data_IF_688095854064
#
_entry.id   IF_688095854064
#
_cell.length_a   1.000
_cell.length_b   1.000
_cell.length_c   1.000
_cell.angle_alpha   90.00
_cell.angle_beta   90.00
_cell.angle_gamma   90.00
#
_symmetry.space_group_name_H-M   'P 1'
#
loop_
_entity.id
_entity.type
_entity.pdbx_description
1 polymer ?
#
# COMPACT_ATOMS: atom_id res chain seq x y z
N UNK A 1 -71.15 -16.24 -21.87
CA UNK A 1 -70.33 -17.52 -21.37
C UNK A 1 -68.96 -17.81 -21.26
N UNK A 2 -68.53 -17.76 -20.30
CA UNK A 2 -67.34 -18.35 -20.09
C UNK A 2 -67.33 -19.40 -19.52
N UNK A 3 -66.05 -20.36 -20.22
CA UNK A 3 -64.74 -20.58 -18.76
C UNK A 3 -63.35 -20.79 -19.84
N UNK A 4 -62.66 -21.18 -18.80
CA UNK A 4 -62.08 -20.71 -17.72
C UNK A 4 -60.40 -20.56 -18.00
N UNK A 5 -59.69 -19.66 -17.79
CA UNK A 5 -58.38 -20.40 -16.33
C UNK A 5 -57.64 -20.81 -17.09
N UNK A 6 -55.88 -20.80 -17.53
CA UNK A 6 -55.10 -21.46 -16.88
C UNK A 6 -53.91 -20.29 -16.80
N UNK A 7 -53.79 -20.72 -15.66
CA UNK A 7 -52.95 -19.83 -14.86
C UNK A 7 -51.79 -20.38 -15.14
N UNK A 8 -50.43 -19.21 -15.59
CA UNK A 8 -48.90 -19.53 -15.74
C UNK A 8 -48.23 -19.16 -14.94
N UNK A 9 -47.89 -20.26 -14.35
CA UNK A 9 -46.97 -20.31 -12.57
C UNK A 9 -45.72 -19.42 -12.76
N UNK A 10 -45.25 -18.31 -12.13
CA UNK A 10 -44.21 -17.29 -12.62
C UNK A 10 -42.71 -18.73 -11.36
N UNK A 11 -42.16 -18.88 -11.82
CA UNK A 11 -40.74 -19.32 -10.94
C UNK A 11 -40.30 -18.23 -10.77
N UNK A 12 -40.58 -17.50 -9.28
CA UNK A 12 -39.77 -17.04 -8.69
C UNK A 12 -38.26 -17.70 -8.08
N UNK A 13 -37.53 -17.33 -8.97
CA UNK A 13 -35.76 -17.35 -8.20
C UNK A 13 -35.42 -16.49 -7.49
N UNK A 14 -34.89 -16.82 -6.24
CA UNK A 14 -33.84 -15.80 -5.20
C UNK A 14 -32.56 -15.76 -5.88
N UNK A 15 -32.62 -15.09 -7.20
CA UNK A 15 -30.64 -14.78 -7.17
C UNK A 15 -30.64 -13.44 -7.48
N UNK A 16 -31.03 -12.89 -6.48
CA UNK A 16 -30.13 -11.18 -5.73
C UNK A 16 -28.71 -11.35 -6.44
N UNK A 17 -28.63 -10.83 -7.16
CA UNK A 17 -26.47 -10.91 -7.45
C UNK A 17 -26.21 -9.19 -6.73
N UNK A 18 -25.74 -9.70 -5.58
CA UNK A 18 -24.75 -8.34 -4.29
C UNK A 18 -24.50 -8.15 -5.31
N UNK A 19 -24.84 -6.71 -5.85
CA UNK A 19 -24.12 -5.77 -6.72
C UNK A 19 -23.24 -5.38 -6.19
N UNK A 20 -21.56 -5.74 -6.22
CA UNK A 20 -20.27 -5.44 -5.75
C UNK A 20 -20.33 -3.69 -6.32
N UNK A 21 -20.19 -2.78 -5.55
CA UNK A 21 -19.90 -1.65 -5.41
C UNK A 21 -19.10 -1.19 -6.04
N UNK A 22 -19.58 -0.77 -7.72
CA UNK A 22 -18.42 0.05 -8.24
C UNK A 22 -18.47 1.31 -8.17
N UNK A 23 -18.00 1.79 -6.92
CA UNK A 23 -17.97 3.39 -6.56
C UNK A 23 -16.95 4.02 -7.63
N UNK A 24 -18.08 4.68 -8.91
CA UNK A 24 -17.69 5.48 -9.76
C UNK A 24 -17.01 7.20 -8.88
N UNK A 25 -15.63 7.21 -8.40
CA UNK A 25 -15.29 8.72 -7.95
C UNK A 25 -14.77 9.51 -8.71
N UNK A 26 -15.56 10.50 -10.20
CA UNK A 26 -15.05 10.86 -10.66
C UNK A 26 -15.40 12.50 -10.28
N UNK A 27 -14.63 13.04 -9.21
CA UNK A 27 -14.96 14.37 -8.77
C UNK A 27 -13.41 14.55 -7.95
N UNK A 28 -12.77 15.44 -8.34
CA UNK A 28 -12.75 16.85 -9.08
C UNK A 28 -11.79 17.71 -8.95
N UNK A 29 -11.85 18.79 -9.69
CA UNK A 29 -10.91 20.21 -9.65
C UNK A 29 -9.57 19.95 -9.72
N UNK A 30 -8.95 20.64 -11.08
CA UNK A 30 -7.91 21.36 -11.10
C UNK A 30 -7.27 22.34 -10.10
N UNK A 31 -6.61 22.02 -9.60
CA UNK A 31 -6.02 22.77 -8.62
C UNK A 31 -4.28 22.83 -7.44
N UNK A 32 -3.65 23.40 -8.78
CA UNK A 32 -2.41 23.13 -7.97
C UNK A 32 -2.01 21.52 -8.06
N UNK A 33 -0.81 20.98 -9.28
CA UNK A 33 -0.59 19.59 -9.96
C UNK A 33 0.63 19.80 -8.80
N UNK A 34 0.48 19.74 -7.53
CA UNK A 34 1.32 19.16 -6.32
C UNK A 34 0.81 17.68 -6.02
N UNK A 35 1.71 16.49 -6.07
CA UNK A 35 1.50 15.59 -6.05
C UNK A 35 1.30 15.12 -4.14
N UNK A 36 0.32 14.79 -3.73
CA UNK A 36 -0.43 14.19 -2.60
C UNK A 36 0.41 14.15 -1.61
N UNK A 37 1.00 14.69 -0.48
CA UNK A 37 1.69 14.59 0.55
C UNK A 37 1.37 13.64 1.77
N UNK A 38 2.05 12.54 1.74
CA UNK A 38 1.49 11.93 2.66
C UNK A 38 2.62 12.25 4.25
N UNK A 39 1.77 12.39 5.72
CA UNK A 39 2.07 12.78 6.74
C UNK A 39 3.47 11.67 7.09
N UNK A 40 4.57 12.16 7.57
CA UNK A 40 5.88 11.22 8.51
C UNK A 40 5.41 10.12 8.60
N UNK A 41 4.20 9.92 9.73
CA UNK A 41 4.41 8.66 10.29
C UNK A 41 3.75 7.82 9.77
N UNK A 42 3.09 7.84 8.36
CA UNK A 42 2.09 7.57 7.57
C UNK A 42 2.97 6.69 5.70
N UNK A 43 4.21 7.79 5.91
CA UNK A 43 5.32 7.10 4.50
C UNK A 43 6.14 5.69 4.76
N UNK A 44 5.72 4.94 5.62
CA UNK A 44 6.07 3.91 5.91
C UNK A 44 5.21 2.90 4.98
N UNK A 45 3.79 3.26 4.85
CA UNK A 45 3.19 2.94 4.12
C UNK A 45 3.31 2.85 2.56
N UNK A 46 3.76 3.95 1.91
CA UNK A 46 4.45 3.86 0.66
C UNK A 46 5.68 2.76 0.40
N UNK A 47 6.78 2.64 1.33
CA UNK A 47 7.87 1.68 1.06
C UNK A 47 7.09 0.42 0.99
N UNK A 48 6.09 -0.16 1.93
CA UNK A 48 5.96 -1.36 2.08
C UNK A 48 5.03 -1.76 1.13
N UNK A 49 3.65 -0.50 0.47
CA UNK A 49 3.17 -0.87 -1.00
C UNK A 49 4.14 -1.02 -2.00
N UNK A 50 4.70 -0.26 -1.96
CA UNK A 50 5.97 -0.09 -3.32
C UNK A 50 6.79 -1.65 -3.22
N UNK A 51 6.83 -1.92 -1.94
CA UNK A 51 7.37 -3.71 -2.15
C UNK A 51 6.56 -4.50 -2.58
N UNK A 52 5.25 -4.79 -1.73
CA UNK A 52 4.16 -5.30 -2.31
C UNK A 52 3.93 -5.87 -4.03
N UNK A 53 3.64 -4.12 -4.49
CA UNK A 53 3.37 -4.34 -6.16
C UNK A 53 4.56 -4.38 -6.70
N UNK A 54 5.81 -4.27 -6.51
CA UNK A 54 6.98 -4.79 -7.58
C UNK A 54 7.33 -6.15 -7.47
N UNK A 55 7.13 -6.73 -6.02
CA UNK A 55 6.89 -8.40 -5.93
C UNK A 55 5.42 -8.84 -6.34
N UNK A 56 4.63 -7.78 -6.71
CA UNK A 56 3.17 -8.69 -7.06
C UNK A 56 2.91 -9.37 -6.32
N UNK A 57 2.63 -9.15 -4.68
CA UNK A 57 2.44 -10.18 -3.88
C UNK A 57 1.20 -9.63 -3.22
N UNK A 58 0.28 -10.54 -3.76
CA UNK A 58 -1.15 -10.23 -3.43
C UNK A 58 -1.73 -10.26 -1.65
N UNK A 59 -0.77 -10.75 -1.05
CA UNK A 59 -1.16 -11.27 0.47
C UNK A 59 -0.53 -9.49 0.88
N UNK A 60 0.73 -9.48 0.24
CA UNK A 60 1.58 -7.98 1.50
C UNK A 60 0.17 -6.74 0.68
N UNK A 61 -0.03 -6.86 -0.74
CA UNK A 61 -1.08 -6.36 -0.82
C UNK A 61 -2.47 -5.56 -0.08
N UNK A 62 -2.96 -7.05 -0.14
CA UNK A 62 -4.23 -7.08 0.73
C UNK A 62 -4.26 -6.18 2.55
N UNK A 63 -2.61 -7.14 3.10
CA UNK A 63 -2.42 -6.44 3.93
C UNK A 63 -2.46 -5.23 4.10
N UNK A 64 -1.76 -4.46 2.98
CA UNK A 64 -1.46 -2.94 3.19
C UNK A 64 -2.93 -2.31 2.94
N UNK A 65 -3.80 -2.87 2.12
CA UNK A 65 -4.73 -2.15 1.94
C UNK A 65 -5.50 -2.09 3.46
N UNK A 66 -5.88 -3.22 4.20
CA UNK A 66 -6.20 -3.30 5.51
C UNK A 66 -5.89 -2.06 6.11
N UNK A 67 -4.66 -2.38 5.88
CA UNK A 67 -3.74 -0.80 7.07
C UNK A 67 -3.92 1.01 6.87
N UNK A 68 -3.91 0.40 5.46
CA UNK A 68 -4.80 2.05 4.66
C UNK A 68 -6.38 2.19 5.83
N UNK A 69 -7.04 1.18 5.34
CA UNK A 69 -8.46 1.77 5.55
C UNK A 69 -8.90 1.83 6.99
N UNK A 70 -7.47 0.73 8.09
CA UNK A 70 -7.51 1.12 9.52
C UNK A 70 -7.37 2.26 9.88
N UNK A 71 -6.41 2.80 9.52
CA UNK A 71 -5.64 3.95 9.67
C UNK A 71 -6.45 5.66 9.07
N UNK A 72 -7.22 5.30 7.67
CA UNK A 72 -7.94 6.42 7.60
C UNK A 72 -9.17 5.98 8.75
N UNK A 73 -9.64 5.04 8.76
CA UNK A 73 -10.60 4.69 9.68
C UNK A 73 -10.55 5.70 11.32
N UNK A 74 -9.27 5.34 11.60
CA UNK A 74 -8.43 5.96 13.00
C UNK A 74 -8.32 7.52 12.63
N UNK A 75 -8.74 8.04 11.75
CA UNK A 75 -8.65 9.62 11.56
C UNK A 75 -6.69 9.55 11.37
N UNK A 76 -6.04 8.69 11.31
CA UNK A 76 -4.94 9.15 11.05
C UNK A 76 -3.90 9.33 9.62
N UNK A 77 -4.90 9.06 8.57
CA UNK A 77 -4.90 9.24 7.30
C UNK A 77 -6.06 10.31 7.00
N UNK A 78 -5.82 11.58 6.25
CA UNK A 78 -6.56 12.17 5.09
C UNK A 78 -7.22 11.70 4.59
N UNK A 79 -8.13 11.81 3.78
CA UNK A 79 -9.13 11.32 3.03
C UNK A 79 -8.09 11.52 1.66
N UNK A 80 -7.54 13.00 1.25
CA UNK A 80 -6.57 12.86 -0.07
C UNK A 80 -5.76 11.62 -0.15
N UNK A 81 -4.76 11.37 1.61
CA UNK A 81 -3.63 10.04 1.23
C UNK A 81 -4.29 8.70 1.23
N UNK A 82 -5.94 8.52 1.70
CA UNK A 82 -5.96 7.41 1.64
C UNK A 82 -6.72 7.22 0.21
N UNK A 83 -7.45 7.80 -0.70
CA UNK A 83 -7.75 7.84 -2.18
C UNK A 83 -6.48 8.12 -2.82
N UNK A 84 -5.36 8.58 -2.36
CA UNK A 84 -3.93 8.32 -3.26
C UNK A 84 -3.14 7.08 -2.96
N UNK A 85 -3.43 6.16 -2.03
CA UNK A 85 -3.00 4.91 -1.59
C UNK A 85 -3.98 3.90 -2.35
N UNK A 86 -5.42 4.11 -1.94
CA UNK A 86 -6.22 2.93 -2.38
C UNK A 86 -6.19 2.77 -3.65
N UNK A 87 -5.69 3.97 -4.74
CA UNK A 87 -6.22 3.97 -6.01
C UNK A 87 -4.76 2.95 -6.46
N UNK A 88 -3.60 3.10 -6.02
CA UNK A 88 -2.47 2.10 -6.23
C UNK A 88 -3.09 0.64 -5.86
N UNK A 89 -3.78 0.32 -4.87
CA UNK A 89 -3.73 -0.64 -4.30
C UNK A 89 -5.25 -1.45 -5.36
N UNK A 90 -5.44 -0.51 -6.28
CA UNK A 90 -7.05 -0.83 -7.03
C UNK A 90 -6.56 -1.22 -8.40
N UNK A 91 -5.41 -0.41 -8.64
CA UNK A 91 -4.94 -0.92 -9.94
C UNK A 91 -3.87 -2.21 -10.08
N UNK A 92 -3.47 -2.35 -8.81
CA UNK A 92 -2.50 -3.21 -8.40
C UNK A 92 -3.90 -4.57 -8.55
N UNK A 93 -4.36 -4.40 -7.93
CA UNK A 93 -5.65 -5.78 -7.76
C UNK A 93 -6.50 -5.89 -9.25
N UNK A 94 -6.48 -4.82 -9.47
CA UNK A 94 -7.02 -5.07 -11.25
C UNK A 94 -6.45 -5.79 -12.02
N UNK A 95 -4.93 -6.16 -11.81
CA UNK A 95 -3.80 -6.94 -12.49
C UNK A 95 -3.16 -5.53 -13.10
N UNK A 96 -3.61 -4.23 -12.86
CA UNK A 96 -2.42 -3.26 -13.93
C UNK A 96 -1.40 -3.11 -12.61
N UNK A 97 -0.28 -4.06 -12.25
CA UNK A 97 0.88 -3.99 -11.53
C UNK A 97 1.54 -2.83 -11.77
N UNK A 98 1.87 -2.98 -13.14
CA UNK A 98 2.95 -1.87 -14.34
C UNK A 98 2.27 -0.30 -13.76
N UNK A 99 1.41 0.08 -14.21
CA UNK A 99 0.94 1.48 -13.60
C UNK A 99 0.66 1.53 -12.19
N UNK A 100 0.23 0.60 -11.06
CA UNK A 100 0.79 0.54 -9.97
C UNK A 100 1.78 0.79 -9.37
N UNK A 101 2.95 0.49 -9.96
CA UNK A 101 4.34 0.65 -9.35
C UNK A 101 4.80 2.26 -10.11
N UNK A 102 4.26 1.87 -11.26
CA UNK A 102 4.28 4.05 -11.76
C UNK A 102 3.88 4.97 -10.50
N UNK A 103 2.54 4.74 -10.18
CA UNK A 103 2.56 5.37 -9.11
C UNK A 103 2.87 5.60 -7.74
N UNK A 104 2.89 4.43 -7.57
CA UNK A 104 4.08 4.66 -5.87
C UNK A 104 4.88 5.03 -6.33
N UNK A 105 5.95 4.76 -6.89
CA UNK A 105 6.94 5.41 -7.04
C UNK A 105 7.27 6.98 -7.40
N UNK A 106 6.38 7.50 -8.00
CA UNK A 106 5.86 9.08 -8.28
C UNK A 106 5.27 9.64 -7.29
N UNK A 107 4.67 8.78 -6.39
CA UNK A 107 4.39 9.47 -4.80
C UNK A 107 5.23 9.35 -4.27
N UNK A 108 5.94 8.34 -4.16
CA UNK A 108 7.40 8.21 -3.23
C UNK A 108 8.16 9.31 -3.64
N UNK A 109 8.40 9.85 -4.74
CA UNK A 109 9.77 10.59 -5.11
C UNK A 109 9.18 12.18 -5.01
N UNK A 110 7.62 12.32 -5.02
CA UNK A 110 7.03 13.53 -4.73
C UNK A 110 6.78 14.02 -3.33
N UNK A 111 7.24 13.39 -2.47
CA UNK A 111 7.49 13.48 -0.81
C UNK A 111 8.76 14.73 -0.43
N UNK A 112 8.11 15.65 -0.18
CA UNK A 112 8.89 16.64 0.72
C UNK A 112 9.56 16.58 1.95
N UNK A 113 10.84 16.20 2.01
CA UNK A 113 11.82 16.52 3.67
C UNK A 113 10.60 16.69 4.56
N UNK A 114 10.48 16.63 5.93
CA UNK A 114 9.63 17.42 6.78
C UNK A 114 10.36 18.21 7.33
N UNK A 115 10.48 19.42 8.14
CA UNK A 115 11.59 19.95 9.29
C UNK A 115 12.47 18.80 10.14
N UNK A 116 11.71 17.91 10.59
CA UNK A 116 11.95 17.08 11.55
C UNK A 116 13.06 15.68 10.57
N UNK A 117 12.46 15.26 9.56
CA UNK A 117 13.85 15.05 9.00
C UNK A 117 15.04 15.40 8.72
N UNK A 118 14.93 16.91 8.47
CA UNK A 118 16.32 17.79 8.19
C UNK A 118 16.52 17.95 9.39
N UNK A 119 16.00 18.42 10.26
CA UNK A 119 16.93 18.18 12.07
C UNK A 119 17.30 16.56 12.41
N UNK A 120 17.06 15.56 12.24
CA UNK A 120 16.97 14.74 11.92
C UNK A 120 18.58 14.32 11.49
N UNK A 121 18.24 14.65 9.78
CA UNK A 121 19.83 14.63 9.08
C UNK A 121 20.81 15.08 9.66
N UNK A 122 20.78 16.86 9.99
CA UNK A 122 21.89 17.44 10.53
C UNK A 122 22.18 16.52 12.00
N UNK A 123 21.29 16.56 12.58
CA UNK A 123 21.95 14.98 13.59
C UNK A 123 22.98 14.22 13.59
N UNK A 124 22.86 13.35 12.48
CA UNK A 124 23.40 12.64 12.52
C UNK A 124 24.90 12.76 11.47
N UNK A 125 24.79 14.16 10.96
CA UNK A 125 26.37 14.48 10.22
C UNK A 125 26.72 15.23 11.34
N UNK A 126 26.55 15.68 12.55
CA UNK A 126 26.91 16.19 13.43
C UNK A 126 27.43 15.35 14.51
N UNK A 127 27.25 14.04 14.27
CA UNK A 127 28.13 13.17 15.12
C UNK A 127 29.22 12.37 14.24
N UNK A 128 30.00 12.56 13.70
CA UNK A 128 31.43 11.94 13.37
C UNK A 128 32.26 11.16 14.49
N UNK A 129 31.54 11.48 15.57
CA UNK A 129 32.38 10.55 17.15
C UNK A 129 31.86 8.71 17.57
N UNK A 130 30.99 8.41 16.85
CA UNK A 130 30.59 7.20 17.40
C UNK A 130 30.71 6.62 15.89
N UNK A 131 30.96 6.47 15.51
CA UNK A 131 31.82 5.63 14.15
C UNK A 131 32.79 5.03 14.51
N UNK A 132 33.06 4.43 15.93
CA UNK A 132 34.29 3.30 16.32
C UNK A 132 34.34 2.24 15.19
N UNK A 133 35.18 2.17 14.19
CA UNK A 133 34.78 1.36 13.27
C UNK A 133 34.47 -0.31 14.27
N UNK A 134 33.18 -1.01 13.85
CA UNK A 134 33.04 -2.00 14.74
C UNK A 134 34.42 -3.46 13.96
N UNK A 135 35.10 -3.44 14.52
CA UNK A 135 36.32 -4.22 14.78
C UNK A 135 35.61 -5.67 14.60
N UNK A 136 34.75 -6.35 14.01
CA UNK A 136 34.53 -7.53 13.76
C UNK A 136 35.07 -8.50 14.25
N UNK A 137 35.15 -9.23 15.86
CA UNK A 137 36.06 -10.16 15.55
C UNK A 137 35.84 -11.11 14.77
N UNK A 138 37.50 -11.57 13.83
CA UNK A 138 37.29 -12.80 12.76
C UNK A 138 37.04 -13.98 13.57
N UNK A 139 35.79 -14.00 13.63
CA UNK A 139 35.52 -15.84 14.43
C UNK A 139 36.26 -16.90 13.87
N UNK A 140 37.32 -17.21 13.94
CA UNK A 140 38.17 -18.70 13.66
C UNK A 140 37.18 -19.75 13.17
N UNK A 141 37.16 -19.52 11.94
CA UNK A 141 36.28 -20.76 11.12
C UNK A 141 36.68 -22.13 11.37
N UNK A 142 35.87 -22.69 12.39
CA UNK A 142 36.18 -24.14 13.27
C UNK A 142 36.18 -25.17 12.17
N UNK A 143 37.50 -25.62 12.13
CA UNK A 143 37.93 -26.59 11.15
C UNK A 143 37.48 -27.69 11.02
N UNK A 144 37.00 -28.54 10.53
CA UNK A 144 36.59 -29.73 10.32
C UNK A 144 37.65 -30.59 10.75
N UNK A 145 36.89 -31.49 11.68
CA UNK A 145 38.07 -32.51 12.42
C UNK A 145 38.45 -33.55 11.33
N UNK A 146 39.44 -34.05 11.40
CA UNK A 146 39.57 -35.43 10.20
C UNK A 146 39.22 -36.43 10.64
N UNK A 147 37.96 -36.80 10.41
CA UNK A 147 37.27 -38.61 10.57
C UNK A 147 39.16 -39.59 10.58
N UNK A 148 38.86 -39.99 11.83
CA UNK A 148 39.99 -41.29 11.93
C UNK A 148 39.69 -42.19 11.04
N UNK A 149 40.19 -42.81 10.19
CA UNK A 149 40.33 -44.48 9.90
C UNK A 149 41.25 -45.40 10.82
#
# INVERSE_FOLDING_TARGET
MLPPSRLVRARRGPGVLVALVLGAVLVGTAGCDRPTQVAAGNREIITSLATAVSARNKDWLESNARLIETRHDEGRLSDAEHDALTAVVSKAMAGDWKAAEQDIYALREAQVPTAEDIRNLEQRKLAPEDRAPRNVPNAPRRGRAPSRS
#
